data_IF_305539497210
#
_entry.id   IF_305539497210
#
_cell.length_a   1.000
_cell.length_b   1.000
_cell.length_c   1.000
_cell.angle_alpha   90.00
_cell.angle_beta   90.00
_cell.angle_gamma   90.00
#
_symmetry.space_group_name_H-M   'P 1'
#
loop_
_entity.id
_entity.type
_entity.pdbx_description
1 polymer ?
#
# COMPACT_ATOMS: atom_id res chain seq x y z
N UNK A 1 1.29 -14.08 29.57
CA UNK A 1 1.80 -14.76 28.03
C UNK A 1 2.72 -15.98 28.36
N UNK A 2 2.03 -16.66 30.07
CA UNK A 2 2.93 -17.70 30.38
C UNK A 2 2.93 -18.92 29.68
N UNK A 3 1.69 -18.93 28.90
CA UNK A 3 1.49 -20.25 28.40
C UNK A 3 1.96 -20.68 27.01
N UNK A 4 2.26 -19.46 26.20
CA UNK A 4 2.59 -19.68 25.18
C UNK A 4 4.17 -20.03 24.89
N UNK A 5 5.09 -19.16 25.70
CA UNK A 5 6.72 -19.78 25.23
C UNK A 5 6.31 -21.37 25.57
N UNK A 6 5.76 -21.96 26.89
CA UNK A 6 5.79 -23.27 27.20
C UNK A 6 5.23 -24.29 26.09
N UNK A 7 3.88 -24.11 25.49
CA UNK A 7 3.74 -24.85 24.28
C UNK A 7 4.12 -24.86 23.19
N UNK A 8 4.76 -23.63 22.87
CA UNK A 8 6.01 -23.59 22.19
C UNK A 8 7.41 -24.48 21.91
N UNK A 9 8.13 -24.42 23.34
CA UNK A 9 8.71 -25.29 23.61
C UNK A 9 8.30 -26.84 23.34
N UNK A 10 6.92 -27.57 23.56
CA UNK A 10 6.10 -28.53 24.01
C UNK A 10 6.22 -29.13 22.52
N UNK A 11 5.76 -28.45 21.69
CA UNK A 11 5.53 -28.49 19.96
C UNK A 11 6.36 -28.68 19.45
N UNK A 12 7.96 -27.95 19.68
CA UNK A 12 9.18 -28.00 19.20
C UNK A 12 9.46 -29.77 19.46
N UNK A 13 9.25 -29.92 20.69
CA UNK A 13 10.02 -31.39 21.43
C UNK A 13 9.15 -32.54 20.58
N UNK A 14 8.06 -32.42 20.36
CA UNK A 14 6.98 -33.35 19.91
C UNK A 14 7.55 -33.26 18.31
N UNK A 15 7.76 -32.20 17.55
CA UNK A 15 8.20 -32.55 16.28
C UNK A 15 9.82 -32.96 15.87
N UNK A 16 10.59 -32.69 16.87
CA UNK A 16 11.66 -33.18 17.01
C UNK A 16 12.12 -35.22 17.35
N UNK A 17 11.18 -35.62 18.24
CA UNK A 17 10.65 -36.96 18.76
C UNK A 17 10.12 -38.29 17.44
N UNK A 18 9.31 -37.02 16.72
CA UNK A 18 8.26 -37.68 15.31
C UNK A 18 9.90 -37.65 14.42
N UNK A 19 10.87 -37.46 14.25
CA UNK A 19 11.74 -37.77 13.05
C UNK A 19 11.82 -36.46 12.24
N UNK A 20 10.72 -35.44 12.51
CA UNK A 20 10.84 -34.39 11.71
C UNK A 20 11.91 -33.10 11.79
N UNK A 21 12.39 -33.54 12.18
CA UNK A 21 14.37 -32.92 12.48
C UNK A 21 14.39 -31.94 11.63
N UNK A 22 14.22 -31.63 10.26
CA UNK A 22 14.15 -30.75 9.00
C UNK A 22 13.28 -29.94 9.53
N UNK A 23 12.35 -29.91 10.11
CA UNK A 23 11.52 -28.20 10.36
C UNK A 23 12.23 -27.11 10.91
N UNK A 24 13.35 -26.79 10.35
CA UNK A 24 13.66 -25.59 10.80
C UNK A 24 12.68 -24.25 10.31
N UNK A 25 12.05 -23.71 11.80
CA UNK A 25 11.13 -22.69 11.59
C UNK A 25 11.77 -21.65 10.81
N UNK A 26 10.42 -20.63 10.67
CA UNK A 26 11.00 -19.49 9.34
C UNK A 26 11.99 -18.75 10.00
N UNK A 27 12.02 -18.35 11.13
CA UNK A 27 12.96 -17.59 12.26
C UNK A 27 14.32 -18.03 11.51
N UNK A 28 14.40 -19.79 12.10
CA UNK A 28 15.97 -20.13 11.77
C UNK A 28 16.65 -20.78 10.51
N UNK A 29 15.44 -20.53 9.64
CA UNK A 29 16.12 -20.34 8.25
C UNK A 29 16.42 -19.27 8.10
N UNK A 30 15.67 -18.63 8.35
CA UNK A 30 16.03 -16.97 8.18
C UNK A 30 17.64 -16.63 8.97
N UNK A 31 17.95 -16.97 10.06
CA UNK A 31 19.27 -17.01 10.61
C UNK A 31 20.34 -17.22 9.47
N UNK A 32 20.07 -18.85 9.19
CA UNK A 32 20.98 -19.51 8.85
C UNK A 32 21.67 -18.96 7.25
N UNK A 33 20.09 -18.27 6.61
CA UNK A 33 20.73 -17.92 5.78
C UNK A 33 21.53 -16.45 5.14
N UNK A 34 21.41 -15.63 6.74
CA UNK A 34 21.97 -14.15 6.73
C UNK A 34 23.29 -14.42 7.10
N UNK A 35 23.56 -15.98 7.88
CA UNK A 35 24.86 -16.31 8.45
C UNK A 35 25.84 -16.75 7.47
N UNK A 36 25.16 -17.42 6.42
CA UNK A 36 25.57 -18.15 4.84
C UNK A 36 25.79 -16.92 4.41
N UNK A 37 25.58 -16.38 3.80
CA UNK A 37 25.64 -14.65 3.13
C UNK A 37 26.91 -14.00 3.72
N UNK A 38 26.51 -13.51 4.94
CA UNK A 38 27.84 -12.70 5.34
C UNK A 38 28.71 -13.65 5.95
N UNK A 39 29.04 -15.26 5.78
CA UNK A 39 30.20 -15.49 5.58
C UNK A 39 30.68 -15.58 3.94
N UNK A 40 30.25 -15.18 2.94
CA UNK A 40 30.22 -15.39 1.68
C UNK A 40 30.54 -16.76 1.36
N UNK A 41 29.57 -17.94 1.64
CA UNK A 41 29.14 -18.91 0.93
C UNK A 41 28.98 -18.61 0.01
N UNK A 42 29.29 -19.31 -1.33
CA UNK A 42 28.67 -19.48 -2.34
C UNK A 42 26.69 -20.16 -2.33
N UNK A 43 26.02 -19.50 -3.08
CA UNK A 43 24.87 -20.15 -3.35
C UNK A 43 25.07 -21.41 -4.34
N UNK A 44 24.49 -22.73 -3.29
CA UNK A 44 24.26 -23.66 -3.75
C UNK A 44 23.90 -23.71 -5.48
N UNK A 45 22.71 -22.69 -5.06
CA UNK A 45 22.18 -22.83 -7.02
C UNK A 45 22.92 -21.34 -7.37
N UNK A 46 23.20 -20.61 -8.89
CA UNK A 46 23.42 -19.79 -9.14
C UNK A 46 22.19 -18.36 -8.98
N UNK A 47 22.76 -17.55 -8.21
CA UNK A 47 21.50 -15.97 -8.17
C UNK A 47 21.01 -15.79 -9.06
N UNK A 48 19.76 -15.39 -9.30
CA UNK A 48 19.73 -14.81 -10.27
C UNK A 48 20.13 -13.02 -10.52
N UNK A 49 20.53 -12.31 -11.61
CA UNK A 49 21.14 -11.20 -11.97
C UNK A 49 20.41 -10.28 -11.30
N UNK A 50 19.52 -10.13 -11.36
CA UNK A 50 18.20 -8.54 -10.73
C UNK A 50 16.70 -9.36 -9.78
N UNK A 51 16.69 -9.31 -9.15
CA UNK A 51 15.00 -9.17 -8.17
C UNK A 51 14.87 -7.87 -8.62
N UNK A 52 13.40 -7.62 -8.99
CA UNK A 52 12.75 -6.20 -8.95
C UNK A 52 11.46 -6.00 -8.29
N UNK A 53 11.02 -5.44 -6.80
CA UNK A 53 9.97 -5.68 -6.58
C UNK A 53 9.22 -4.26 -6.67
N UNK A 54 7.98 -4.10 -7.29
CA UNK A 54 7.22 -3.48 -7.62
C UNK A 54 5.83 -3.20 -6.99
N UNK A 55 5.26 -2.19 -6.53
CA UNK A 55 4.08 -1.69 -5.64
C UNK A 55 3.99 -2.48 -3.88
N UNK A 56 5.34 -2.69 -3.49
CA UNK A 56 5.56 -3.01 -2.46
C UNK A 56 5.05 -1.81 -1.37
N UNK A 57 3.85 -1.86 -0.56
CA UNK A 57 3.42 -0.61 0.07
C UNK A 57 4.48 -1.08 1.42
N UNK A 58 4.12 -2.16 2.42
CA UNK A 58 4.85 -3.16 3.22
C UNK A 58 6.07 -3.83 2.92
N UNK A 59 6.71 -4.19 3.73
CA UNK A 59 7.41 -5.52 3.59
C UNK A 59 8.01 -5.79 5.47
N UNK A 60 8.13 -7.09 5.90
CA UNK A 60 8.50 -7.65 6.90
C UNK A 60 10.00 -7.19 7.59
N UNK A 61 10.62 -6.82 8.21
CA UNK A 61 11.65 -6.25 8.23
C UNK A 61 12.59 -7.44 8.10
N UNK A 62 12.39 -9.12 8.62
CA UNK A 62 12.47 -10.18 8.38
C UNK A 62 13.26 -10.07 6.33
N UNK A 63 12.08 -9.30 5.73
CA UNK A 63 12.52 -10.03 4.57
C UNK A 63 13.27 -8.95 3.48
N UNK A 64 13.65 -7.18 4.61
CA UNK A 64 14.27 -6.08 4.18
C UNK A 64 15.45 -6.47 4.30
N UNK A 65 15.95 -7.31 5.67
CA UNK A 65 17.00 -7.75 5.91
C UNK A 65 17.39 -8.81 4.81
N UNK A 66 16.70 -9.89 4.56
CA UNK A 66 17.32 -10.72 3.21
C UNK A 66 17.55 -9.81 2.05
N UNK A 67 17.14 -9.21 1.86
CA UNK A 67 17.08 -8.70 0.38
C UNK A 67 18.34 -7.40 0.46
N UNK A 68 18.35 -6.78 2.01
CA UNK A 68 19.82 -6.29 1.71
C UNK A 68 21.06 -6.86 1.37
N UNK A 69 20.86 -8.32 2.42
CA UNK A 69 22.20 -8.70 2.74
C UNK A 69 22.23 -9.62 1.32
N UNK A 70 21.13 -9.58 0.28
CA UNK A 70 21.11 -10.44 -1.04
C UNK A 70 21.71 -9.28 -2.22
N UNK A 71 21.46 -7.92 -1.62
CA UNK A 71 22.08 -6.61 -2.50
C UNK A 71 23.40 -6.42 -2.63
N UNK A 72 24.19 -7.30 -1.57
CA UNK A 72 25.80 -7.61 -1.76
C UNK A 72 25.99 -8.42 -2.96
N UNK A 73 25.63 -8.91 -3.57
CA UNK A 73 26.08 -10.18 -4.47
C UNK A 73 25.02 -10.35 -5.53
N UNK A 74 23.95 -9.83 -5.78
CA UNK A 74 22.97 -9.45 -6.90
C UNK A 74 22.15 -7.84 -6.76
N UNK A 75 22.13 -7.81 -7.91
CA UNK A 75 21.00 -6.21 -7.90
C UNK A 75 19.66 -6.82 -7.32
N UNK A 76 18.94 -5.90 -6.42
CA UNK A 76 17.90 -5.81 -5.63
C UNK A 76 17.30 -3.95 -6.16
N UNK A 77 16.06 -4.15 -6.65
CA UNK A 77 15.21 -3.02 -7.44
C UNK A 77 14.22 -3.46 -6.48
N UNK A 78 13.92 -2.32 -5.49
CA UNK A 78 12.76 -1.69 -4.69
C UNK A 78 11.53 -0.64 -5.05
N UNK A 79 10.92 -0.38 -6.02
CA UNK A 79 9.97 0.43 -5.82
C UNK A 79 8.98 0.70 -5.46
N UNK A 80 9.13 1.88 -4.52
CA UNK A 80 8.21 1.78 -3.49
C UNK A 80 7.37 3.53 -4.02
N UNK A 81 5.70 3.13 -3.31
CA UNK A 81 5.04 4.16 -3.89
C UNK A 81 5.15 4.88 -2.47
N UNK A 82 5.68 6.25 -3.15
CA UNK A 82 5.34 7.04 -2.05
C UNK A 82 4.45 8.21 -1.98
N UNK A 83 3.40 8.82 -1.41
CA UNK A 83 2.77 9.51 -1.59
C UNK A 83 3.73 11.16 -1.95
N UNK A 84 4.61 10.85 -1.11
CA UNK A 84 4.88 12.58 -0.37
C UNK A 84 6.48 12.76 -0.93
N UNK A 85 6.99 13.40 -0.92
CA UNK A 85 8.38 14.38 -1.51
C UNK A 85 8.82 14.39 -0.39
N UNK A 86 8.73 15.18 0.60
CA UNK A 86 9.23 15.41 1.58
C UNK A 86 9.15 14.61 2.82
N UNK A 87 9.73 14.39 4.03
CA UNK A 87 10.02 13.49 4.95
C UNK A 87 8.25 14.12 5.79
N UNK A 88 7.65 13.15 5.75
CA UNK A 88 6.53 13.16 6.19
C UNK A 88 6.13 12.45 7.93
N UNK A 89 7.12 11.65 8.18
CA UNK A 89 6.95 10.61 9.20
C UNK A 89 7.23 11.49 10.21
N UNK A 90 7.40 12.28 10.70
CA UNK A 90 6.95 13.31 11.68
C UNK A 90 5.47 13.74 11.85
N UNK A 91 4.89 13.98 11.20
CA UNK A 91 3.14 14.48 11.04
C UNK A 91 2.07 13.17 11.41
N UNK A 92 2.68 12.15 11.37
CA UNK A 92 2.04 10.66 11.62
C UNK A 92 1.97 10.42 13.76
N UNK A 93 0.60 10.32 13.98
CA UNK A 93 0.27 9.39 15.40
C UNK A 93 1.63 9.02 15.94
N UNK A 94 1.76 8.86 16.54
CA UNK A 94 3.22 7.87 17.70
C UNK A 94 4.55 8.32 17.08
N UNK A 95 4.75 9.23 16.22
CA UNK A 95 6.17 10.43 15.93
C UNK A 95 7.68 9.69 17.55
N UNK A 96 6.88 9.69 18.92
CA UNK A 96 8.05 9.58 19.52
C UNK A 96 8.61 8.51 19.43
N UNK A 97 8.29 7.57 19.06
CA UNK A 97 9.46 6.52 19.37
C UNK A 97 10.19 6.33 18.38
N UNK A 98 9.81 7.31 17.02
CA UNK A 98 11.13 7.39 16.05
C UNK A 98 11.90 8.74 15.79
N UNK A 99 12.70 9.04 17.10
CA UNK A 99 13.60 10.37 16.43
C UNK A 99 15.04 9.76 16.09
N UNK A 100 15.46 9.96 14.90
CA UNK A 100 16.82 9.49 14.43
C UNK A 100 17.19 11.05 14.21
N UNK A 101 18.14 10.62 14.43
CA UNK A 101 19.34 11.75 13.89
C UNK A 101 19.50 12.10 11.59
N UNK A 102 19.06 10.80 11.15
CA UNK A 102 19.14 10.88 9.65
C UNK A 102 17.56 10.52 9.33
N UNK A 103 17.27 11.94 8.02
CA UNK A 103 16.25 11.16 7.19
C UNK A 103 16.41 11.03 5.67
N UNK A 104 15.95 10.14 5.26
CA UNK A 104 15.95 9.91 3.77
C UNK A 104 15.64 11.09 3.09
N UNK A 105 13.90 11.80 3.17
CA UNK A 105 13.74 12.77 2.83
C UNK A 105 14.16 14.09 2.88
N UNK A 106 14.23 14.81 2.64
CA UNK A 106 14.51 16.47 3.42
C UNK A 106 13.14 16.93 3.94
N UNK A 107 13.47 17.50 4.90
CA UNK A 107 12.30 18.32 5.12
C UNK A 107 11.47 19.78 4.60
N UNK A 108 10.22 19.88 4.23
CA UNK A 108 9.90 21.24 3.36
C UNK A 108 10.59 21.98 4.17
N UNK A 109 11.25 22.77 3.16
CA UNK A 109 11.59 24.42 3.53
C UNK A 109 12.25 24.63 4.67
N UNK A 110 13.21 23.20 5.18
CA UNK A 110 14.13 23.50 6.14
C UNK A 110 13.43 23.24 7.64
N UNK A 111 11.86 23.22 7.69
CA UNK A 111 10.97 23.35 8.77
C UNK A 111 11.24 21.39 9.38
N UNK A 112 11.66 21.54 10.61
CA UNK A 112 11.82 20.21 11.41
C UNK A 112 10.60 20.01 12.20
N UNK A 113 9.40 19.27 11.35
CA UNK A 113 8.23 18.95 11.83
C UNK A 113 8.44 17.62 12.97
N UNK A 114 9.26 17.49 13.45
CA UNK A 114 9.46 16.56 15.20
C UNK A 114 9.55 17.64 15.95
N UNK A 115 10.20 19.38 15.64
CA UNK A 115 9.77 20.19 16.99
C UNK A 115 8.61 21.00 17.03
N UNK A 116 7.81 20.74 16.42
CA UNK A 116 6.58 21.12 16.00
C UNK A 116 5.67 20.79 16.92
N UNK A 117 4.71 21.71 17.91
CA UNK A 117 3.46 21.00 18.67
C UNK A 117 2.73 20.21 18.07
N UNK A 118 2.09 18.95 18.26
CA UNK A 118 1.07 18.31 17.57
C UNK A 118 -0.10 19.06 17.56
N UNK A 119 -0.45 20.12 17.96
CA UNK A 119 -1.72 20.87 17.60
C UNK A 119 -1.48 21.88 16.32
N UNK A 120 0.16 22.23 16.49
CA UNK A 120 0.06 22.80 15.19
C UNK A 120 0.62 22.32 13.78
N UNK A 121 0.83 20.94 13.81
CA UNK A 121 1.56 19.97 12.60
C UNK A 121 0.06 20.39 11.43
N UNK A 122 -1.19 20.25 11.64
CA UNK A 122 -1.93 20.49 10.55
C UNK A 122 -1.57 21.54 9.36
N UNK A 123 -0.94 22.71 10.24
CA UNK A 123 0.01 23.85 9.53
C UNK A 123 0.89 23.86 8.48
N UNK A 124 1.56 22.66 8.69
CA UNK A 124 2.57 22.29 8.54
C UNK A 124 2.67 20.78 7.59
N UNK A 125 1.27 20.08 7.50
CA UNK A 125 1.60 19.05 7.23
C UNK A 125 0.38 18.66 6.62
N UNK A 126 -0.20 17.49 5.82
CA UNK A 126 -1.00 17.10 5.02
C UNK A 126 -2.01 16.42 6.24
N UNK A 127 -2.80 16.73 6.92
CA UNK A 127 -3.80 15.94 7.66
C UNK A 127 -4.40 14.58 6.81
N UNK A 128 -4.89 14.57 5.66
CA UNK A 128 -5.39 13.34 5.26
C UNK A 128 -3.93 12.44 5.78
N UNK A 129 -2.36 12.72 5.09
CA UNK A 129 -1.86 12.06 5.07
C UNK A 129 -0.88 11.63 6.47
N UNK A 130 -1.33 12.72 7.89
CA UNK A 130 -1.52 12.25 8.77
C UNK A 130 -2.49 11.41 9.81
N UNK A 131 -3.62 11.11 9.14
CA UNK A 131 -4.48 9.83 9.36
C UNK A 131 -4.39 9.12 8.79
N UNK A 132 -4.29 8.68 7.60
CA UNK A 132 -4.12 7.56 6.99
C UNK A 132 -2.06 6.95 6.73
N UNK A 133 -1.58 7.47 7.14
CA UNK A 133 -0.12 7.26 6.45
C UNK A 133 0.22 6.54 7.59
N UNK A 134 -0.30 6.00 8.65
CA UNK A 134 0.49 5.10 9.72
C UNK A 134 1.43 3.91 8.67
N UNK A 135 0.78 3.24 8.24
CA UNK A 135 1.37 2.16 7.34
C UNK A 135 2.49 2.25 6.50
N UNK A 136 2.25 3.38 5.57
CA UNK A 136 3.48 3.93 4.66
C UNK A 136 4.61 4.92 5.71
N UNK A 137 4.35 5.22 6.58
CA UNK A 137 5.21 5.64 7.49
C UNK A 137 6.51 4.34 7.89
N UNK A 138 5.66 3.60 8.57
CA UNK A 138 6.49 2.23 9.30
C UNK A 138 7.35 1.72 8.32
N UNK A 139 7.11 1.40 7.18
CA UNK A 139 7.63 1.31 5.85
C UNK A 139 8.58 1.86 5.52
N UNK A 140 8.47 3.22 5.32
CA UNK A 140 9.44 4.06 4.83
C UNK A 140 10.71 4.30 5.77
N UNK A 141 9.96 4.41 7.19
CA UNK A 141 10.90 4.40 8.12
C UNK A 141 12.27 3.14 8.44
N UNK A 142 11.66 2.10 8.47
CA UNK A 142 12.17 0.48 8.36
C UNK A 142 13.48 0.91 7.00
N UNK A 143 12.99 1.03 5.75
CA UNK A 143 14.08 0.95 4.69
C UNK A 143 15.02 2.23 5.47
N UNK A 144 14.49 3.52 5.66
CA UNK A 144 15.84 4.62 6.49
C UNK A 144 17.16 3.64 6.98
N UNK A 145 16.35 2.24 8.13
CA UNK A 145 17.52 1.73 9.07
C UNK A 145 18.54 1.35 7.75
N UNK A 146 18.09 0.32 6.88
CA UNK A 146 18.66 -0.19 5.76
C UNK A 146 19.37 0.70 4.99
N UNK A 147 19.78 1.85 5.05
CA UNK A 147 20.10 3.08 3.86
C UNK A 147 21.18 3.65 5.11
N UNK A 148 21.00 3.44 6.69
CA UNK A 148 21.82 3.85 7.29
C UNK A 148 23.11 3.14 7.42
N UNK A 149 22.64 1.40 7.74
CA UNK A 149 23.60 0.58 7.57
C UNK A 149 24.84 0.80 6.35
N UNK A 150 24.14 1.84 5.10
CA UNK A 150 25.24 1.82 4.12
C UNK A 150 26.41 2.78 4.33
N UNK A 151 27.25 2.20 5.11
CA UNK A 151 28.65 2.29 4.94
C UNK A 151 29.09 1.95 3.48
N UNK A 152 28.08 1.12 2.94
CA UNK A 152 28.24 0.63 1.47
C UNK A 152 27.94 2.00 0.20
N UNK A 153 27.52 2.71 0.50
CA UNK A 153 26.85 3.99 -0.27
C UNK A 153 27.84 4.80 -0.57
N UNK A 154 29.10 4.71 0.33
CA UNK A 154 30.67 5.58 -0.54
C UNK A 154 31.10 4.52 -1.02
N UNK A 155 31.23 3.57 -1.63
CA UNK A 155 31.75 2.40 -2.31
C UNK A 155 30.80 2.07 -3.78
N UNK A 156 29.47 2.82 -3.30
CA UNK A 156 28.73 1.74 -4.48
C UNK A 156 28.12 2.78 -5.66
N UNK A 157 28.07 4.01 -5.45
CA UNK A 157 27.49 5.51 -6.42
C UNK A 157 25.77 4.29 -6.83
N UNK A 158 25.13 4.10 -6.02
CA UNK A 158 23.62 3.79 -6.60
C UNK A 158 22.91 4.56 -6.42
N UNK A 159 22.23 5.36 -7.12
CA UNK A 159 22.08 6.68 -6.38
C UNK A 159 19.95 6.35 -6.73
N UNK A 160 19.83 6.81 -5.00
CA UNK A 160 18.74 6.88 -4.92
C UNK A 160 17.88 7.69 -5.96
N UNK A 161 16.83 7.53 -6.89
CA UNK A 161 15.86 8.11 -7.73
C UNK A 161 14.58 8.30 -7.31
N UNK A 162 14.35 9.78 -6.69
CA UNK A 162 13.09 9.79 -6.30
C UNK A 162 12.19 10.16 -7.58
N UNK A 163 11.25 9.47 -7.86
CA UNK A 163 10.41 9.81 -9.36
C UNK A 163 9.05 10.43 -8.64
N UNK A 164 8.88 11.88 -8.67
CA UNK A 164 7.62 12.12 -8.31
C UNK A 164 7.24 13.21 -9.63
N UNK A 165 5.67 13.28 -10.21
CA UNK A 165 5.10 14.03 -11.18
C UNK A 165 5.42 16.15 -10.73
N UNK A 166 5.52 16.79 -11.42
CA UNK A 166 6.04 17.63 -11.55
C UNK A 166 4.48 18.41 -12.00
N UNK A 167 3.63 18.05 -12.16
CA UNK A 167 2.15 18.39 -12.82
C UNK A 167 1.64 19.09 -10.72
N UNK A 168 0.85 20.13 -11.46
CA UNK A 168 0.43 21.43 -10.58
C UNK A 168 -1.49 21.04 -10.17
N UNK A 169 -2.21 20.36 -11.46
CA UNK A 169 -3.07 20.26 -11.27
C UNK A 169 -4.30 20.91 -10.91
N UNK A 170 -5.11 20.94 -11.61
CA UNK A 170 -6.52 22.38 -12.61
C UNK A 170 -7.33 21.72 -11.45
N UNK A 171 -7.50 20.59 -11.43
CA UNK A 171 -9.17 20.04 -10.66
C UNK A 171 -8.93 19.77 -9.29
N UNK A 172 -9.49 19.50 -8.57
CA UNK A 172 -10.09 19.18 -6.88
C UNK A 172 -9.11 18.10 -6.85
N UNK A 173 -9.16 16.88 -7.23
CA UNK A 173 -8.14 15.96 -7.13
C UNK A 173 -6.93 15.80 -7.02
N UNK A 174 -6.47 16.44 -8.23
CA UNK A 174 -5.40 17.23 -8.80
C UNK A 174 -4.35 17.82 -7.79
N UNK A 175 -5.28 19.10 -7.34
CA UNK A 175 -4.49 19.67 -6.20
C UNK A 175 -5.03 19.03 -4.48
N UNK A 176 -5.72 18.27 -4.35
CA UNK A 176 -5.68 17.43 -3.23
C UNK A 176 -4.55 16.55 -3.20
N UNK A 177 -3.85 15.91 -4.46
CA UNK A 177 -2.79 14.60 -4.74
C UNK A 177 -1.58 15.61 -4.87
N UNK A 178 -1.48 17.18 -5.34
CA UNK A 178 -0.17 17.60 -4.92
C UNK A 178 -0.42 18.44 -3.18
N UNK A 179 -1.66 18.60 -2.55
CA UNK A 179 -1.18 19.30 -1.31
C UNK A 179 -0.38 17.74 -0.95
N UNK A 180 -0.86 16.29 -0.94
CA UNK A 180 -0.33 15.11 -0.01
C UNK A 180 0.97 15.04 -0.80
N UNK A 181 1.25 15.13 -2.09
CA UNK A 181 2.46 15.41 -2.64
C UNK A 181 3.95 16.17 -1.91
N UNK A 182 3.07 17.27 -1.08
CA UNK A 182 3.78 18.44 -1.62
C UNK A 182 4.23 18.75 0.07
N UNK A 183 3.58 17.56 0.57
CA UNK A 183 3.24 17.85 2.42
C UNK A 183 2.81 19.10 2.38
N UNK A 184 1.45 19.73 2.35
CA UNK A 184 0.83 21.21 2.30
C UNK A 184 0.15 21.20 3.52
N UNK A 185 -0.08 21.71 3.95
CA UNK A 185 -0.79 21.78 5.41
C UNK A 185 -2.18 22.77 4.98
N UNK A 186 -3.20 22.43 5.49
CA UNK A 186 -4.73 23.04 5.11
C UNK A 186 -4.59 24.43 5.87
N UNK A 187 -4.63 25.93 5.02
CA UNK A 187 -4.53 26.81 5.13
C UNK A 187 -5.89 27.77 4.59
N UNK A 188 -6.95 28.48 5.19
CA UNK A 188 -7.61 29.25 4.23
C UNK A 188 -7.60 30.00 3.24
N UNK A 189 -5.80 30.86 3.28
CA UNK A 189 -5.66 31.50 2.50
C UNK A 189 -5.37 30.69 1.45
N UNK A 190 -5.03 29.43 1.02
CA UNK A 190 -4.64 28.54 -0.25
C UNK A 190 -5.82 27.44 -0.22
N UNK A 191 -7.32 27.96 0.05
CA UNK A 191 -8.19 27.30 -0.40
C UNK A 191 -9.11 28.05 -2.06
N UNK A 192 -8.30 27.71 -2.63
CA UNK A 192 -8.88 28.05 -4.12
C UNK A 192 -9.83 27.79 -4.25
N UNK A 193 -10.75 29.05 -5.04
CA UNK A 193 -12.11 28.63 -5.44
C UNK A 193 -12.39 27.31 -6.57
N UNK A 194 -12.93 26.68 -6.30
CA UNK A 194 -13.76 25.40 -7.55
C UNK A 194 -14.57 26.23 -8.42
N UNK A 195 -14.03 24.62 -9.72
CA UNK A 195 -14.63 24.90 -10.88
C UNK A 195 -16.35 24.36 -10.72
N UNK A 196 -17.22 25.09 -10.84
CA UNK A 196 -18.32 24.20 -10.84
C UNK A 196 -18.61 23.16 -11.68
N UNK A 197 -17.77 23.08 -12.85
CA UNK A 197 -17.77 21.81 -13.88
C UNK A 197 -16.72 20.81 -13.08
N UNK A 198 -15.97 20.99 -12.15
CA UNK A 198 -15.18 20.12 -11.82
C UNK A 198 -15.65 18.93 -10.84
N UNK A 199 -15.80 17.74 -12.00
CA UNK A 199 -16.44 16.58 -11.25
C UNK A 199 -15.35 15.31 -10.83
N UNK A 200 -13.86 15.95 -10.44
CA UNK A 200 -12.74 14.94 -10.43
C UNK A 200 -12.94 14.20 -8.90
N UNK A 201 -13.88 15.00 -7.90
CA UNK A 201 -14.63 14.27 -6.31
C UNK A 201 -15.81 14.57 -6.67
N UNK A 202 -16.98 13.60 -6.42
CA UNK A 202 -18.17 13.93 -6.39
C UNK A 202 -18.62 13.04 -4.72
N UNK A 203 -19.48 13.60 -4.41
CA UNK A 203 -19.81 12.78 -3.14
C UNK A 203 -21.29 12.71 -3.38
N UNK A 204 -22.05 11.17 -3.51
CA UNK A 204 -23.21 10.91 -3.59
C UNK A 204 -23.49 10.14 -2.16
N UNK A 205 -25.08 10.15 -1.68
CA UNK A 205 -25.86 10.16 -0.49
C UNK A 205 -26.96 9.28 -1.43
N UNK A 206 -27.23 7.93 -1.32
CA UNK A 206 -28.50 6.91 -1.74
C UNK A 206 -29.13 6.61 -0.62
N UNK A 207 -30.57 6.16 -0.66
CA UNK A 207 -31.25 5.70 0.14
C UNK A 207 -31.49 4.02 0.78
N UNK A 208 -30.08 3.53 -0.25
CA UNK A 208 -30.08 2.03 -0.15
C UNK A 208 -29.11 1.74 -1.14
N UNK A 209 -28.26 0.42 -0.88
CA UNK A 209 -27.31 -0.27 -1.75
C UNK A 209 -27.48 -0.39 -3.05
N UNK A 210 -28.81 -0.69 -3.20
CA UNK A 210 -29.93 -0.72 -4.34
C UNK A 210 -29.38 0.63 -5.46
N UNK A 211 -30.18 1.37 -4.93
CA UNK A 211 -29.72 2.69 -5.13
C UNK A 211 -28.42 3.55 -5.43
N UNK A 212 -27.89 2.81 -4.72
CA UNK A 212 -26.57 3.38 -4.98
C UNK A 212 -25.74 3.03 -6.09
N UNK A 213 -25.90 1.40 -6.58
CA UNK A 213 -25.52 0.73 -7.36
C UNK A 213 -25.69 1.31 -8.77
N UNK A 214 -27.21 1.80 -8.91
CA UNK A 214 -28.07 2.50 -9.72
C UNK A 214 -27.27 3.82 -10.12
N UNK A 215 -27.06 4.59 -9.13
CA UNK A 215 -26.75 6.03 -9.14
C UNK A 215 -25.64 5.90 -10.28
N UNK A 216 -24.52 4.63 -9.49
CA UNK A 216 -23.17 4.65 -10.36
C UNK A 216 -23.19 3.91 -11.62
N UNK A 217 -23.96 3.65 -12.14
CA UNK A 217 -24.33 3.05 -13.33
C UNK A 217 -25.01 4.31 -14.09
N UNK A 218 -25.63 4.89 -14.04
CA UNK A 218 -25.91 6.01 -14.57
C UNK A 218 -24.61 7.22 -14.64
N UNK A 219 -24.10 7.44 -13.58
CA UNK A 219 -22.76 8.10 -13.47
C UNK A 219 -21.65 7.52 -14.87
N UNK A 220 -21.27 6.34 -14.82
CA UNK A 220 -20.59 5.88 -15.52
C UNK A 220 -21.15 6.15 -17.04
N UNK A 221 -22.36 5.78 -17.57
CA UNK A 221 -22.71 5.95 -18.27
C UNK A 221 -22.55 6.94 -19.26
N UNK A 222 -22.77 7.97 -18.22
CA UNK A 222 -22.36 9.73 -18.34
C UNK A 222 -21.24 9.66 -18.89
N UNK A 223 -20.02 9.62 -17.98
CA UNK A 223 -18.62 9.11 -18.79
C UNK A 223 -18.19 8.95 -19.52
N UNK A 224 -18.66 7.45 -20.05
CA UNK A 224 -18.80 6.93 -21.02
C UNK A 224 -19.31 7.68 -21.96
N UNK A 225 -19.76 8.40 -21.93
CA UNK A 225 -20.77 8.90 -23.40
C UNK A 225 -19.79 10.42 -23.85
N UNK A 226 -19.22 10.94 -22.66
CA UNK A 226 -17.99 11.78 -22.89
C UNK A 226 -16.94 11.18 -23.84
N UNK A 227 -16.26 9.84 -23.71
CA UNK A 227 -15.76 9.28 -24.75
C UNK A 227 -14.30 9.59 -24.10
N UNK A 228 -13.68 9.80 -22.94
CA UNK A 228 -12.26 9.70 -22.29
C UNK A 228 -12.18 8.86 -21.62
N UNK A 229 -13.11 7.64 -21.36
CA UNK A 229 -12.80 6.48 -20.54
C UNK A 229 -13.09 5.44 -20.53
N UNK A 230 -12.75 4.69 -20.93
CA UNK A 230 -12.59 3.47 -20.90
C UNK A 230 -13.02 2.45 -19.35
N UNK A 231 -14.42 1.38 -20.25
CA UNK A 231 -14.49 0.45 -18.43
C UNK A 231 -13.49 -0.02 -17.58
N UNK A 232 -12.21 -0.14 -18.60
CA UNK A 232 -10.74 -0.75 -18.21
C UNK A 232 -10.06 0.09 -17.05
N UNK A 233 -10.10 1.48 -17.31
CA UNK A 233 -9.83 2.36 -16.73
C UNK A 233 -10.60 2.44 -15.24
N UNK A 234 -11.69 1.90 -14.77
CA UNK A 234 -12.46 2.38 -13.84
C UNK A 234 -12.45 1.06 -12.97
N UNK A 235 -11.85 1.48 -11.22
CA UNK A 235 -12.17 0.75 -10.82
C UNK A 235 -13.21 0.57 -9.40
N UNK A 236 -14.23 0.27 -9.21
CA UNK A 236 -15.28 -0.11 -8.12
C UNK A 236 -14.62 -0.34 -7.27
N UNK A 237 -14.61 -0.43 -5.72
CA UNK A 237 -14.51 -0.96 -4.53
C UNK A 237 -15.41 -0.78 -3.65
N UNK A 238 -15.99 -1.93 -3.18
CA UNK A 238 -16.82 -1.50 -1.83
C UNK A 238 -16.76 -2.72 -0.74
N UNK A 239 -16.94 -2.10 0.21
CA UNK A 239 -16.81 -2.87 2.06
C UNK A 239 -16.43 -4.51 1.58
N UNK A 240 -17.50 -4.76 1.67
CA UNK A 240 -18.10 -6.30 1.36
C UNK A 240 -18.41 -6.59 -0.07
N UNK A 241 -18.15 -7.55 -0.74
CA UNK A 241 -18.72 -7.72 -2.11
C UNK A 241 -19.62 -8.62 -2.47
N UNK A 242 -19.68 -9.81 -1.19
CA UNK A 242 -21.37 -10.58 -1.08
C UNK A 242 -22.45 -10.15 -1.08
N UNK A 243 -22.74 -9.02 -0.43
CA UNK A 243 -23.74 -8.42 -0.58
C UNK A 243 -24.31 -7.43 -1.29
N UNK A 244 -23.14 -7.06 -2.30
CA UNK A 244 -23.74 -5.87 -3.34
C UNK A 244 -23.49 -7.03 -4.77
N UNK A 245 -22.76 -8.18 -4.57
CA UNK A 245 -22.61 -8.69 -6.20
C UNK A 245 -24.10 -8.78 -6.79
N UNK A 246 -24.94 -9.41 -5.95
CA UNK A 246 -26.62 -9.70 -6.59
C UNK A 246 -26.86 -8.12 -7.17
N UNK A 247 -26.79 -7.08 -6.54
CA UNK A 247 -27.18 -5.77 -6.84
C UNK A 247 -26.73 -5.39 -7.86
N UNK A 248 -25.30 -5.48 -8.37
CA UNK A 248 -24.52 -5.31 -9.61
C UNK A 248 -24.95 -6.17 -10.48
N UNK A 249 -24.99 -7.55 -10.64
CA UNK A 249 -25.52 -8.31 -11.24
C UNK A 249 -27.00 -7.85 -12.06
N UNK A 250 -28.15 -7.53 -10.96
CA UNK A 250 -29.27 -7.10 -10.91
C UNK A 250 -29.26 -5.74 -12.21
N UNK A 251 -28.30 -4.68 -11.87
CA UNK A 251 -28.46 -3.35 -12.02
C UNK A 251 -27.64 -3.31 -13.47
N UNK A 252 -26.19 -3.78 -14.00
CA UNK A 252 -25.66 -4.39 -15.17
C UNK A 252 -25.97 -5.27 -16.15
N UNK A 253 -26.45 -6.64 -15.06
CA UNK A 253 -27.24 -7.24 -16.00
C UNK A 253 -28.29 -7.49 -17.14
N UNK A 254 -29.00 -5.91 -16.64
CA UNK A 254 -30.67 -5.95 -17.35
C UNK A 254 -30.71 -5.68 -18.96
N UNK A 255 -29.35 -4.58 -19.54
CA UNK A 255 -29.21 -4.15 -20.80
C UNK A 255 -28.22 -5.26 -21.74
N UNK A 256 -29.31 -5.72 -22.59
CA UNK A 256 -28.10 -6.53 -23.62
C UNK A 256 -27.06 -6.34 -24.52
N UNK A 257 -25.78 -7.25 -24.89
CA UNK A 257 -24.79 -6.20 -25.11
C UNK A 257 -24.91 -5.46 -26.47
N UNK A 258 -25.96 -5.17 -26.97
CA UNK A 258 -25.99 -4.19 -28.39
C UNK A 258 -26.46 -3.13 -27.82
N UNK A 259 -27.22 -2.77 -26.73
CA UNK A 259 -27.56 -1.54 -26.08
C UNK A 259 -26.64 -0.68 -25.91
N UNK A 260 -27.12 0.67 -25.57
CA UNK A 260 -26.11 1.35 -25.49
C UNK A 260 -25.67 1.69 -23.63
N UNK A 261 -26.16 1.12 -22.91
CA UNK A 261 -26.31 1.00 -21.87
C UNK A 261 -25.75 -0.09 -21.53
N UNK A 262 -25.21 -0.89 -22.08
CA UNK A 262 -24.67 -2.20 -21.59
C UNK A 262 -23.29 -1.52 -21.13
N UNK A 263 -22.73 -2.22 -19.77
CA UNK A 263 -20.92 -1.93 -19.37
C UNK A 263 -20.59 -2.86 -19.21
N UNK A 264 -19.52 -3.46 -19.98
CA UNK A 264 -18.87 -4.84 -19.41
C UNK A 264 -18.02 -4.64 -17.46
N UNK A 265 -18.63 -5.52 -17.09
CA UNK A 265 -17.55 -5.25 -15.58
C UNK A 265 -17.51 -6.68 -15.11
N UNK A 266 -16.50 -7.18 -14.62
CA UNK A 266 -16.26 -8.09 -13.57
C UNK A 266 -16.12 -8.16 -12.14
N UNK A 267 -16.41 -8.95 -11.61
CA UNK A 267 -16.48 -8.78 -10.03
C UNK A 267 -15.53 -9.39 -9.69
N UNK A 268 -14.57 -9.02 -8.38
CA UNK A 268 -13.69 -9.89 -7.98
C UNK A 268 -13.66 -10.19 -6.50
N UNK A 269 -12.68 -10.71 -5.85
CA UNK A 269 -12.96 -10.97 -5.02
C UNK A 269 -14.80 -11.86 -4.03
N UNK A 270 -15.16 -12.66 -4.58
CA UNK A 270 -15.99 -13.09 -4.07
C UNK A 270 -15.21 -14.18 -3.64
N UNK A 271 -16.27 -14.95 -2.75
CA UNK A 271 -15.53 -15.83 -2.11
C UNK A 271 -16.27 -17.49 -2.93
N UNK A 272 -15.31 -18.16 -3.09
CA UNK A 272 -15.71 -19.71 -3.90
C UNK A 272 -17.15 -20.30 -3.24
N UNK A 273 -17.66 -19.79 -1.83
CA UNK A 273 -18.59 -20.21 -1.55
C UNK A 273 -19.83 -19.67 -1.97
N UNK A 274 -19.87 -18.20 -2.45
CA UNK A 274 -20.95 -17.74 -2.75
C UNK A 274 -21.39 -17.96 -4.62
N UNK A 275 -20.28 -18.29 -5.23
CA UNK A 275 -20.44 -18.58 -6.21
C UNK A 275 -20.40 -20.11 -7.17
N UNK A 276 -20.54 -20.94 -6.03
CA UNK A 276 -21.00 -22.17 -5.97
C UNK A 276 -21.83 -22.71 -5.03
N UNK A 277 -23.13 -23.13 -6.04
CA UNK A 277 -24.21 -23.78 -5.28
C UNK A 277 -23.83 -24.71 -4.64
N UNK A 278 -23.02 -25.79 -4.72
CA UNK A 278 -22.73 -27.31 -4.83
C UNK A 278 -22.25 -27.27 -3.34
N UNK A 279 -21.05 -26.63 -2.78
CA UNK A 279 -20.16 -26.29 -2.15
C UNK A 279 -21.11 -25.85 -0.72
N UNK A 280 -22.27 -24.87 -0.75
CA UNK A 280 -23.46 -24.54 -0.09
C UNK A 280 -23.94 -25.98 0.48
N UNK A 281 -24.51 -26.74 -0.79
CA UNK A 281 -24.72 -28.00 0.03
C UNK A 281 -24.24 -28.79 0.50
N UNK A 282 -22.92 -29.22 0.29
CA UNK A 282 -22.18 -30.08 1.02
C UNK A 282 -21.91 -29.67 2.69
N UNK A 283 -22.25 -28.43 3.38
CA UNK A 283 -21.88 -27.79 4.28
C UNK A 283 -23.15 -28.54 5.61
N UNK A 284 -24.23 -29.10 4.55
CA UNK A 284 -25.58 -29.31 5.00
C UNK A 284 -25.60 -31.29 5.25
N UNK A 285 -24.73 -31.75 4.58
CA UNK A 285 -24.66 -33.30 4.71
C UNK A 285 -23.19 -33.70 5.81
#
# INVERSE_FOLDING_TARGET
>A
QCWQPRLWQALRQDLHSSGQDQALGRAQVHEQFLAALNAGRPPVTPLPRRVVIFGAATLPEQSLTALAALGRQMQVILAVPNPCRYHWADIVSGRELLRRERRRQSPRNGHDLSATATEDLHQFGNPLLAAWGRQGRDFLHLLDQFDETAALQRQMDIPRIDLFSEDQGATLLRQLQVQIRDLEGIRPETCTALDDNDHSVVFHIAHSALREVQILHDQLLDRFAAGTLQPRDVIVMVPEIGGFAPLIRATFDQYDREDRRYIPYHIVDLQARDEQPLLLALDWL
#
